data_IF_799144225797
#
_entry.id   IF_799144225797
#
_cell.length_a   1.000
_cell.length_b   1.000
_cell.length_c   1.000
_cell.angle_alpha   90.00
_cell.angle_beta   90.00
_cell.angle_gamma   90.00
#
_symmetry.space_group_name_H-M   'P 1'
#
loop_
_entity.id
_entity.type
_entity.pdbx_description
1 polymer ?
#
# COMPACT_ATOMS: atom_id res chain seq x y z
N UNK A 1 1.96 -7.14 10.25
CA UNK A 1 3.16 -6.39 11.12
C UNK A 1 2.56 -6.04 12.57
N UNK A 2 3.32 -5.95 13.56
CA UNK A 2 2.74 -5.51 15.12
C UNK A 2 2.10 -4.36 15.01
N UNK A 3 2.15 -3.23 14.03
CA UNK A 3 1.47 -2.28 13.80
C UNK A 3 0.08 -2.38 13.38
N UNK A 4 0.02 -3.36 12.33
CA UNK A 4 -1.42 -3.09 11.38
C UNK A 4 -2.19 -2.99 11.94
N UNK A 5 -2.93 -3.05 13.34
CA UNK A 5 -4.52 -2.69 14.07
C UNK A 5 -4.44 -1.54 14.32
N UNK A 6 -3.27 -0.68 15.20
CA UNK A 6 -3.30 0.49 15.61
C UNK A 6 -3.45 1.44 14.80
N UNK A 7 -2.51 0.63 13.41
CA UNK A 7 -2.46 1.50 12.33
C UNK A 7 -3.81 1.62 11.29
N UNK A 8 -4.34 0.66 11.22
CA UNK A 8 -5.91 0.31 10.68
C UNK A 8 -6.90 1.07 11.48
N UNK A 9 -7.05 1.40 13.12
CA UNK A 9 -8.03 1.85 13.59
C UNK A 9 -7.38 3.74 13.71
N UNK A 10 -6.32 3.72 13.72
CA UNK A 10 -5.91 5.41 13.52
C UNK A 10 -6.67 6.06 11.98
N UNK A 11 -6.53 5.09 10.85
CA UNK A 11 -7.26 5.34 9.78
C UNK A 11 -8.62 5.36 9.77
N UNK A 12 -9.15 4.45 10.05
CA UNK A 12 -10.70 4.48 10.14
C UNK A 12 -11.10 5.68 11.25
N UNK A 13 -10.39 5.97 11.70
CA UNK A 13 -10.78 7.02 12.82
C UNK A 13 -12.21 6.81 13.73
N UNK A 14 -12.46 6.05 13.86
CA UNK A 14 -13.85 5.10 14.63
C UNK A 14 -15.02 5.79 13.72
N UNK A 15 -14.73 5.72 12.57
CA UNK A 15 -16.01 5.67 11.44
C UNK A 15 -16.75 7.09 11.84
N UNK A 16 -15.56 8.38 12.24
CA UNK A 16 -16.08 9.61 12.77
C UNK A 16 -15.65 10.50 10.98
N UNK A 17 -16.28 11.27 10.68
CA UNK A 17 -17.08 12.06 9.62
C UNK A 17 -15.48 13.11 9.45
N UNK A 18 -14.86 13.15 8.61
CA UNK A 18 -14.07 14.31 8.32
C UNK A 18 -14.33 15.48 7.32
N UNK A 19 -14.65 16.40 7.96
CA UNK A 19 -14.76 17.79 7.42
C UNK A 19 -13.70 18.52 6.50
N UNK A 20 -13.52 18.88 5.62
CA UNK A 20 -12.79 19.94 5.24
C UNK A 20 -13.16 20.69 3.79
N UNK A 21 -12.30 22.09 3.08
CA UNK A 21 -12.95 22.69 2.36
C UNK A 21 -11.92 23.09 1.19
N UNK A 22 -12.20 22.54 -0.18
CA UNK A 22 -11.48 22.64 -1.01
C UNK A 22 -11.80 23.58 -2.20
N UNK A 23 -11.02 24.46 -2.40
CA UNK A 23 -11.64 25.76 -3.43
C UNK A 23 -12.93 26.25 -3.04
N UNK A 24 -13.26 26.63 -1.80
CA UNK A 24 -14.28 27.34 -1.23
C UNK A 24 -15.70 26.10 -1.09
N UNK A 25 -15.71 25.00 -1.48
CA UNK A 25 -16.40 24.20 -1.33
C UNK A 25 -16.10 23.28 -0.52
N UNK A 26 -17.12 22.70 0.73
CA UNK A 26 -17.35 21.99 1.75
C UNK A 26 -17.67 20.61 1.59
N UNK A 27 -16.51 19.99 1.92
CA UNK A 27 -16.74 18.34 2.12
C UNK A 27 -16.76 17.24 3.57
N UNK A 28 -17.93 16.44 3.01
CA UNK A 28 -17.67 15.74 4.29
C UNK A 28 -17.56 14.30 4.08
N UNK A 29 -16.36 13.08 4.23
CA UNK A 29 -16.40 12.41 4.05
C UNK A 29 -16.43 11.54 5.18
N UNK A 30 -16.84 9.77 5.35
CA UNK A 30 -16.98 8.85 6.22
C UNK A 30 -16.13 7.89 5.68
N UNK A 31 -15.08 7.17 6.30
CA UNK A 31 -14.25 6.44 5.87
C UNK A 31 -15.25 5.22 6.31
N UNK A 32 -15.41 4.21 5.69
CA UNK A 32 -15.99 3.00 5.91
C UNK A 32 -14.98 1.76 6.10
N UNK A 33 -14.11 1.71 5.81
CA UNK A 33 -13.33 0.69 5.60
C UNK A 33 -11.45 0.62 5.30
N UNK A 34 -10.41 0.09 5.92
CA UNK A 34 -9.43 0.48 5.50
C UNK A 34 -8.66 -0.95 5.19
N UNK A 35 -8.17 -0.97 4.14
CA UNK A 35 -7.49 -2.66 4.17
C UNK A 35 -5.91 -1.90 3.91
N UNK A 36 -4.93 -2.57 5.05
CA UNK A 36 -3.26 -2.23 4.66
C UNK A 36 -3.10 -3.33 4.06
N UNK A 37 -2.04 -2.66 2.95
CA UNK A 37 -0.92 -3.90 1.98
C UNK A 37 0.35 -3.00 2.33
N UNK A 38 1.20 -4.23 2.23
CA UNK A 38 2.53 -3.63 1.79
C UNK A 38 3.07 -2.39 0.23
N UNK A 39 4.18 -1.69 0.96
CA UNK A 39 4.36 -0.39 -0.21
C UNK A 39 4.28 -0.82 -1.67
N UNK A 40 3.56 -0.75 -2.49
CA UNK A 40 3.48 -0.91 -3.99
C UNK A 40 2.51 -2.44 -4.48
N UNK A 41 2.36 -3.17 -3.34
CA UNK A 41 1.60 -4.19 -3.21
C UNK A 41 -0.12 -4.10 -3.94
N UNK A 42 -0.34 -2.86 -3.60
CA UNK A 42 -1.77 -2.46 -4.14
C UNK A 42 -2.52 -1.86 -5.14
N UNK A 43 -0.82 -2.25 -6.27
CA UNK A 43 -0.79 -1.85 -7.69
C UNK A 43 -1.35 -3.22 -8.67
N UNK A 44 -0.85 -4.47 -8.10
CA UNK A 44 -0.68 -5.31 -8.47
C UNK A 44 -2.02 -6.14 -7.75
N UNK A 45 -2.66 -6.07 -6.32
CA UNK A 45 -3.81 -6.82 -5.76
C UNK A 45 -5.07 -6.71 -6.48
N UNK A 46 -4.92 -5.55 -7.54
CA UNK A 46 -5.98 -4.88 -8.39
C UNK A 46 -5.80 -5.79 -9.38
N UNK A 47 -4.31 -6.38 -9.96
CA UNK A 47 -4.58 -6.83 -11.55
C UNK A 47 -3.64 -8.36 -11.29
N UNK A 48 -4.49 -8.96 -10.58
CA UNK A 48 -3.65 -10.53 -10.52
C UNK A 48 -3.51 -11.17 -11.73
N UNK A 49 -4.59 -11.02 -12.71
CA UNK A 49 -3.93 -11.69 -13.68
C UNK A 49 -3.00 -11.51 -14.58
N UNK A 50 -2.13 -10.29 -14.46
CA UNK A 50 -0.67 -10.04 -14.86
C UNK A 50 0.19 -11.46 -13.93
N UNK A 51 -0.22 -12.07 -12.94
CA UNK A 51 0.88 -12.80 -12.17
C UNK A 51 0.10 -14.75 -12.44
N UNK A 52 -0.60 -14.59 -12.62
CA UNK A 52 -1.55 -16.21 -13.01
C UNK A 52 -0.70 -16.95 -13.59
N UNK A 53 0.35 -16.89 -14.48
CA UNK A 53 1.00 -18.30 -15.14
C UNK A 53 2.81 -18.00 -14.77
N UNK A 54 3.10 -17.05 -13.91
CA UNK A 54 4.34 -16.81 -12.92
C UNK A 54 4.43 -17.17 -11.36
N UNK A 55 5.21 -18.16 -11.42
CA UNK A 55 6.02 -19.26 -10.26
C UNK A 55 6.36 -17.99 -9.64
N UNK A 56 6.84 -17.55 -10.17
CA UNK A 56 7.91 -16.15 -8.98
C UNK A 56 7.92 -14.58 -9.57
N UNK A 57 7.52 -13.96 -8.64
CA UNK A 57 8.15 -11.89 -9.56
C UNK A 57 8.14 -10.95 -8.26
N UNK A 58 9.04 -10.52 -8.79
CA UNK A 58 10.10 -9.46 -8.04
C UNK A 58 8.90 -8.36 -8.10
N UNK A 59 8.24 -7.53 -7.44
CA UNK A 59 7.36 -6.14 -7.28
C UNK A 59 8.65 -5.56 -6.97
N UNK A 60 8.61 -4.11 -7.79
CA UNK A 60 9.48 -2.73 -7.69
C UNK A 60 9.03 -2.06 -7.34
N UNK A 61 8.58 -1.09 -6.60
CA UNK A 61 8.32 0.51 -6.22
C UNK A 61 9.54 1.28 -6.33
N UNK A 62 9.29 1.86 -7.48
CA UNK A 62 10.69 2.85 -7.57
C UNK A 62 10.38 4.00 -7.47
N UNK A 63 10.76 4.50 -5.76
CA UNK A 63 10.09 5.93 -5.40
C UNK A 63 11.32 7.04 -5.50
N UNK A 64 10.87 8.49 -5.31
CA UNK A 64 11.80 9.19 -5.25
C UNK A 64 13.54 9.04 -4.58
N UNK A 65 12.65 8.45 -3.23
CA UNK A 65 14.26 8.27 -2.23
C UNK A 65 14.47 7.19 -1.64
N UNK A 66 13.23 5.82 -2.16
CA UNK A 66 13.64 4.10 -1.92
C UNK A 66 12.84 3.91 -3.37
N UNK A 67 13.75 2.54 -3.10
CA UNK A 67 12.87 1.24 -3.80
C UNK A 67 12.73 0.53 -2.92
N UNK A 68 11.29 0.07 -3.33
CA UNK A 68 10.67 -1.07 -2.55
C UNK A 68 10.44 -2.57 -3.04
N UNK A 69 11.21 -3.35 -2.37
CA UNK A 69 11.29 -4.39 -3.31
C UNK A 69 10.24 -5.75 -2.26
N UNK A 70 9.64 -6.15 -3.11
CA UNK A 70 8.87 -7.55 -2.51
C UNK A 70 8.44 -8.82 -3.69
N UNK A 71 9.13 -9.67 -3.37
CA UNK A 71 8.64 -11.24 -4.01
C UNK A 71 7.29 -11.44 -3.35
N UNK A 72 6.32 -12.05 -5.07
CA UNK A 72 5.48 -13.10 -4.68
C UNK A 72 6.00 -14.41 -5.04
N UNK A 73 5.43 -15.09 -4.78
CA UNK A 73 5.64 -16.64 -5.22
C UNK A 73 4.21 -17.20 -5.54
N UNK A 74 3.95 -17.70 -6.32
CA UNK A 74 3.11 -18.04 -6.92
C UNK A 74 1.63 -17.16 -6.52
N UNK A 75 1.92 -15.73 -7.17
CA UNK A 75 0.87 -14.89 -6.21
C UNK A 75 0.65 -14.23 -4.95
N UNK A 76 1.65 -15.23 -4.24
CA UNK A 76 1.47 -14.79 -2.83
C UNK A 76 2.88 -14.35 -2.23
N UNK A 77 2.48 -12.90 -1.38
CA UNK A 77 3.74 -12.12 -1.59
C UNK A 77 4.26 -12.61 0.11
N UNK A 78 5.66 -12.47 -0.08
CA UNK A 78 6.53 -12.88 0.78
C UNK A 78 7.02 -11.79 1.26
N UNK A 79 6.35 -11.88 2.48
CA UNK A 79 6.49 -10.88 3.64
C UNK A 79 8.55 -10.87 4.32
N UNK A 80 9.33 -11.81 4.23
CA UNK A 80 10.95 -12.03 4.55
C UNK A 80 11.51 -11.55 3.86
N UNK A 81 11.08 -11.11 2.39
CA UNK A 81 12.24 -10.81 1.47
C UNK A 81 11.56 -8.98 0.96
N UNK A 82 10.85 -8.17 2.27
CA UNK A 82 10.75 -7.12 1.74
C UNK A 82 11.74 -6.29 1.87
N UNK A 83 12.21 -5.65 1.16
CA UNK A 83 12.92 -4.41 1.74
C UNK A 83 13.31 -3.06 1.02
N UNK A 84 13.44 -1.86 1.60
CA UNK A 84 13.46 -1.03 1.47
C UNK A 84 15.21 -0.52 0.94
N UNK A 85 15.42 0.13 0.15
CA UNK A 85 16.45 0.20 -0.46
C UNK A 85 16.62 1.73 -0.91
N UNK A 86 17.65 2.40 -0.14
CA UNK A 86 17.66 4.35 -0.27
C UNK A 86 18.75 4.33 -2.22
N UNK A 87 17.70 3.61 -2.30
CA UNK A 87 18.85 3.95 -4.21
C UNK A 87 17.26 4.43 -5.05
N UNK A 88 16.65 5.69 -4.74
CA UNK A 88 15.77 6.14 -5.50
C UNK A 88 16.25 7.20 -6.65
N UNK A 89 15.16 7.58 -7.01
CA UNK A 89 15.61 8.96 -7.70
C UNK A 89 16.41 9.98 -7.79
N UNK A 90 15.82 10.61 -7.01
CA UNK A 90 16.15 11.97 -6.15
C UNK A 90 17.63 11.99 -5.58
N UNK A 91 18.44 12.66 -6.13
CA UNK A 91 20.02 12.69 -5.22
C UNK A 91 20.39 14.14 -5.42
#
# INVERSE_FOLDING_TARGET
GREKKPFREYLLRSSQPVCFKFEGIAYKITIEDVKLFPQGYSAIALHSELMQNEPSVLLMDIGGWTVDLMRLDNGVPNAATCRSLELGMIR
#
